data_IF_620892866665
#
_entry.id   IF_620892866665
#
_cell.length_a   1.000
_cell.length_b   1.000
_cell.length_c   1.000
_cell.angle_alpha   90.00
_cell.angle_beta   90.00
_cell.angle_gamma   90.00
#
_symmetry.space_group_name_H-M   'P 1'
#
loop_
_entity.id
_entity.type
_entity.pdbx_description
1 polymer ?
#
# COMPACT_ATOMS: atom_id res chain seq x y z
N UNK A 1 -18.80 9.20 -17.20
CA UNK A 1 -18.30 7.96 -17.90
C UNK A 1 -17.67 7.14 -16.76
N UNK A 2 -17.22 6.09 -16.91
CA UNK A 2 -17.74 4.71 -15.40
C UNK A 2 -16.23 4.91 -15.46
N UNK A 3 -15.45 4.21 -14.03
CA UNK A 3 -14.31 3.85 -13.84
C UNK A 3 -14.28 2.69 -14.38
N UNK A 4 -13.15 2.18 -15.13
CA UNK A 4 -12.98 0.82 -15.70
C UNK A 4 -12.27 -0.03 -14.33
N UNK A 5 -13.37 -0.99 -14.19
CA UNK A 5 -12.66 -2.26 -12.93
C UNK A 5 -11.50 -3.01 -13.26
N UNK A 6 -11.02 -3.03 -14.73
CA UNK A 6 -9.67 -3.92 -14.96
C UNK A 6 -8.69 -3.22 -14.06
N UNK A 7 -8.67 -1.96 -14.93
CA UNK A 7 -7.62 -0.70 -14.62
C UNK A 7 -7.28 -0.68 -13.29
N UNK A 8 -8.32 -0.25 -12.32
CA UNK A 8 -8.36 0.11 -11.06
C UNK A 8 -7.84 -1.60 -10.62
N UNK A 9 -8.11 -2.74 -10.52
CA UNK A 9 -7.67 -3.77 -9.93
C UNK A 9 -6.31 -3.87 -10.82
N UNK A 10 -5.65 -3.97 -11.48
CA UNK A 10 -4.52 -3.66 -11.91
C UNK A 10 -2.96 -2.49 -11.47
N UNK A 11 -3.89 -1.71 -10.64
CA UNK A 11 -3.08 -0.80 -10.36
C UNK A 11 -2.66 -1.14 -9.07
N UNK A 12 -4.45 -1.46 -8.37
CA UNK A 12 -4.33 -1.64 -6.70
C UNK A 12 -3.24 -3.01 -6.59
N UNK A 13 -3.57 -4.06 -7.61
CA UNK A 13 -1.99 -5.20 -7.87
C UNK A 13 -1.10 -4.86 -7.53
N UNK A 14 -0.84 -4.05 -8.73
CA UNK A 14 1.09 -3.65 -8.62
C UNK A 14 1.44 -2.82 -6.75
N UNK A 15 0.45 -2.18 -6.48
CA UNK A 15 0.85 -0.72 -5.19
C UNK A 15 0.61 -2.36 -4.17
N UNK A 16 0.24 -3.17 -4.15
CA UNK A 16 -0.46 -4.05 -2.56
C UNK A 16 0.70 -5.21 -2.79
N UNK A 17 0.77 -5.45 -4.26
CA UNK A 17 2.01 -6.96 -4.35
C UNK A 17 0.59 -8.45 -3.65
N UNK A 18 -1.01 -8.19 -4.14
CA UNK A 18 -1.56 -9.18 -4.03
C UNK A 18 -2.61 -8.92 -5.50
N UNK A 19 -2.36 -9.85 -6.18
CA UNK A 19 -3.07 -9.81 -7.87
C UNK A 19 -5.03 -9.74 -7.68
N UNK A 20 -5.25 -8.58 -8.02
CA UNK A 20 -7.16 -8.53 -7.78
C UNK A 20 -7.24 -8.46 -9.48
N UNK A 21 -9.04 -9.05 -9.58
CA UNK A 21 -9.50 -8.80 -10.83
C UNK A 21 -10.66 -8.14 -10.11
N UNK A 22 -11.07 -6.67 -11.56
CA UNK A 22 -12.30 -6.14 -11.02
C UNK A 22 -13.18 -6.71 -12.11
N UNK A 23 -14.67 -6.08 -11.40
CA UNK A 23 -15.68 -6.61 -12.21
C UNK A 23 -16.41 -5.24 -11.88
N UNK A 24 -17.40 -4.94 -12.32
CA UNK A 24 -18.42 -3.92 -12.32
C UNK A 24 -19.70 -3.79 -13.17
N UNK A 25 -20.87 -2.72 -12.11
CA UNK A 25 -22.00 -2.40 -12.89
C UNK A 25 -22.43 -1.14 -12.17
N UNK A 26 -23.20 -0.58 -13.12
CA UNK A 26 -24.01 0.28 -12.66
C UNK A 26 -24.28 1.22 -11.83
N UNK A 27 -24.58 1.20 -10.69
CA UNK A 27 -25.15 1.43 -9.32
C UNK A 27 -26.57 2.69 -9.69
N UNK A 28 -27.27 2.66 -10.66
CA UNK A 28 -28.56 3.13 -10.14
C UNK A 28 -28.10 4.65 -11.11
N UNK A 29 -28.94 5.72 -11.40
CA UNK A 29 -28.96 6.83 -12.10
C UNK A 29 -27.69 7.71 -12.18
N UNK A 30 -26.52 7.68 -10.99
CA UNK A 30 -25.63 8.22 -11.26
C UNK A 30 -24.44 7.88 -10.56
N UNK A 31 -24.19 6.51 -10.10
CA UNK A 31 -23.35 5.71 -9.23
C UNK A 31 -22.91 4.67 -10.08
N UNK A 32 -21.29 4.08 -9.35
CA UNK A 32 -21.19 2.74 -10.19
C UNK A 32 -20.51 1.94 -8.94
N UNK A 33 -20.47 0.78 -9.31
CA UNK A 33 -20.54 -0.28 -8.54
C UNK A 33 -19.23 -1.06 -9.09
N UNK A 34 -18.31 -1.38 -8.38
CA UNK A 34 -17.25 -1.99 -8.73
C UNK A 34 -16.87 -2.70 -7.01
N UNK A 35 -16.22 -4.36 -7.77
CA UNK A 35 -15.79 -5.33 -6.59
C UNK A 35 -14.43 -5.62 -7.69
N UNK A 36 -13.41 -5.63 -6.25
CA UNK A 36 -12.46 -5.71 -6.33
C UNK A 36 -12.38 -7.36 -5.55
N UNK A 37 -11.58 -8.15 -6.63
CA UNK A 37 -12.01 -9.85 -5.69
C UNK A 37 -10.00 -10.30 -5.90
N UNK A 38 -9.52 -10.57 -4.73
CA UNK A 38 -8.00 -11.54 -5.39
C UNK A 38 -7.91 -12.78 -5.98
N UNK A 39 -7.78 -12.47 -7.26
CA UNK A 39 -7.10 -13.48 -7.88
C UNK A 39 -6.67 -15.25 -7.27
N UNK A 40 -7.27 -16.00 -7.88
CA UNK A 40 -6.36 -17.16 -7.98
C UNK A 40 -7.33 -18.22 -6.62
N UNK A 41 -8.18 -17.10 -5.78
CA UNK A 41 -8.60 -17.78 -4.91
C UNK A 41 -10.21 -17.88 -4.98
N UNK A 42 -10.71 -18.81 -5.07
CA UNK A 42 -12.61 -18.92 -5.07
C UNK A 42 -13.61 -17.73 -4.17
N UNK A 43 -14.35 -16.94 -4.08
CA UNK A 43 -14.73 -15.97 -3.68
C UNK A 43 -15.38 -16.52 -2.43
N UNK A 44 -16.15 -17.36 -2.60
CA UNK A 44 -16.71 -17.83 -1.12
C UNK A 44 -15.68 -18.13 0.03
N UNK A 45 -14.39 -18.72 -0.14
CA UNK A 45 -13.33 -18.50 0.86
C UNK A 45 -12.24 -17.64 0.85
N UNK A 46 -12.35 -16.27 0.11
CA UNK A 46 -11.42 -15.38 0.01
C UNK A 46 -12.35 -14.26 1.09
N UNK A 47 -12.34 -12.86 0.28
CA UNK A 47 -12.65 -11.72 -0.06
C UNK A 47 -13.53 -10.96 -0.76
N UNK A 48 -14.19 -9.94 -0.82
CA UNK A 48 -13.80 -8.65 -1.96
C UNK A 48 -13.80 -7.03 -1.25
N UNK A 49 -13.80 -6.64 -2.09
CA UNK A 49 -13.62 -4.94 -1.83
C UNK A 49 -14.77 -4.22 -2.67
N UNK A 50 -15.65 -4.13 -2.04
CA UNK A 50 -16.98 -3.48 -2.41
C UNK A 50 -16.67 -2.02 -2.60
N UNK A 51 -16.53 -0.90 -3.77
CA UNK A 51 -16.23 -0.26 -4.02
C UNK A 51 -17.42 0.69 -4.62
N UNK A 52 -17.98 1.69 -4.00
CA UNK A 52 -19.32 2.36 -4.37
C UNK A 52 -19.04 3.76 -4.94
N UNK A 53 -18.76 4.52 -5.96
CA UNK A 53 -18.37 5.63 -6.44
C UNK A 53 -20.09 6.10 -6.57
N UNK A 54 -20.26 7.30 -5.84
CA UNK A 54 -21.79 8.58 -5.93
C UNK A 54 -21.18 9.21 -5.89
N UNK A 55 -21.84 10.47 -6.20
CA UNK A 55 -21.80 11.78 -6.38
C UNK A 55 -20.98 12.48 -5.34
N UNK A 56 -19.35 13.00 -5.54
CA UNK A 56 -17.89 13.33 -4.78
C UNK A 56 -17.89 12.63 -3.69
N UNK A 57 -18.04 11.14 -3.86
CA UNK A 57 -18.02 10.45 -3.16
C UNK A 57 -17.46 9.10 -3.05
N UNK A 58 -16.68 8.41 -2.23
CA UNK A 58 -16.32 6.60 -2.47
C UNK A 58 -16.99 6.03 -1.25
N UNK A 59 -16.94 4.99 -1.37
CA UNK A 59 -17.49 3.87 0.10
C UNK A 59 -16.51 2.82 -0.61
N UNK A 60 -15.88 2.03 0.39
CA UNK A 60 -15.19 0.81 0.12
C UNK A 60 -15.47 0.33 1.00
N UNK A 61 -16.32 -1.48 1.26
CA UNK A 61 -16.53 -2.25 1.81
C UNK A 61 -15.92 -3.06 1.72
N UNK A 62 -14.70 -4.13 2.91
CA UNK A 62 -14.52 -5.39 3.18
C UNK A 62 -15.69 -5.85 3.46
N UNK A 63 -15.44 -7.15 1.99
CA UNK A 63 -16.65 -8.56 2.11
C UNK A 63 -16.11 -9.68 2.24
N UNK A 64 -15.74 -10.45 2.90
CA UNK A 64 -15.42 -11.99 3.33
C UNK A 64 -16.68 -12.41 2.47
N UNK A 65 -15.60 -13.86 1.97
CA UNK A 65 -16.91 -15.29 1.29
C UNK A 65 -18.01 -15.92 2.80
N UNK A 66 -18.78 -16.05 1.76
CA UNK A 66 -19.73 -16.69 2.69
C UNK A 66 -18.75 -17.85 3.77
N UNK A 67 -17.65 -18.69 2.87
CA UNK A 67 -16.86 -19.52 4.11
C UNK A 67 -15.22 -19.27 4.05
N UNK A 68 -15.25 -17.77 4.77
CA UNK A 68 -14.09 -16.94 4.63
C UNK A 68 -13.65 -17.23 6.53
N UNK A 69 -14.43 -17.89 7.35
CA UNK A 69 -14.61 -17.66 8.81
C UNK A 69 -13.30 -18.13 9.48
N UNK A 70 -12.44 -19.08 8.43
CA UNK A 70 -10.59 -18.95 8.59
C UNK A 70 -10.35 -18.04 8.71
N UNK A 71 -10.19 -17.22 7.53
CA UNK A 71 -9.25 -16.16 6.58
C UNK A 71 -9.94 -14.80 8.08
N UNK A 72 -11.08 -15.06 8.73
CA UNK A 72 -11.47 -13.93 9.72
C UNK A 72 -10.83 -14.29 11.03
N UNK A 73 -10.81 -15.10 10.98
CA UNK A 73 -9.55 -15.84 12.71
C UNK A 73 -8.41 -15.80 12.32
N UNK A 74 -7.65 -16.05 11.14
CA UNK A 74 -6.35 -15.36 11.03
C UNK A 74 -5.97 -14.04 10.89
N UNK A 75 -7.31 -13.04 10.47
CA UNK A 75 -6.79 -11.54 10.83
C UNK A 75 -6.84 -11.40 12.20
N UNK A 76 -7.95 -11.99 12.85
CA UNK A 76 -8.02 -11.34 14.59
C UNK A 76 -6.56 -12.49 15.29
N UNK A 77 -5.91 -12.68 14.28
CA UNK A 77 -4.64 -13.63 15.08
C UNK A 77 -3.88 -12.67 14.77
N UNK A 78 -3.37 -11.95 13.64
CA UNK A 78 -2.27 -11.28 13.27
C UNK A 78 -1.27 -10.53 13.71
N UNK A 79 -0.46 -10.95 13.45
CA UNK A 79 1.23 -10.68 14.40
C UNK A 79 0.91 -8.77 14.85
N UNK A 80 1.88 -8.53 15.88
CA UNK A 80 1.65 -6.69 16.06
C UNK A 80 2.24 -6.23 14.86
N UNK A 81 2.87 -6.69 14.37
CA UNK A 81 3.34 -5.51 13.13
C UNK A 81 2.23 -5.00 12.13
N UNK A 82 1.66 -6.45 11.72
CA UNK A 82 0.15 -6.50 11.08
C UNK A 82 -0.81 -5.58 11.60
N UNK A 83 -0.92 -5.43 12.94
CA UNK A 83 -1.96 -4.72 13.75
C UNK A 83 -1.65 -3.25 13.70
N UNK A 84 0.09 -2.69 13.45
CA UNK A 84 0.19 -1.45 13.73
C UNK A 84 -0.02 -1.32 12.29
N UNK A 85 0.43 -2.03 11.33
CA UNK A 85 0.52 -0.96 9.88
C UNK A 85 -1.50 -1.05 9.55
N UNK A 86 -2.00 -1.95 9.82
CA UNK A 86 -3.73 -1.41 9.84
C UNK A 86 -3.54 -0.46 10.33
N UNK A 87 -3.58 -0.06 11.76
CA UNK A 87 -4.14 0.59 12.71
C UNK A 87 -3.62 2.37 12.01
N UNK A 88 -2.17 2.27 11.00
CA UNK A 88 -1.81 3.15 10.70
C UNK A 88 -2.09 3.49 9.34
N UNK A 89 -2.24 2.47 8.55
CA UNK A 89 -3.42 3.04 7.41
C UNK A 89 -4.22 3.71 7.87
N UNK A 90 -5.24 2.97 8.39
CA UNK A 90 -6.59 3.66 8.92
C UNK A 90 -6.31 4.63 9.29
N UNK A 91 -5.97 5.11 10.29
CA UNK A 91 -5.48 6.33 11.19
C UNK A 91 -5.31 7.55 10.06
N UNK A 92 -4.02 7.25 8.98
CA UNK A 92 -3.76 8.40 8.39
C UNK A 92 -4.87 8.27 7.36
N UNK A 93 -5.67 7.74 7.10
CA UNK A 93 -6.92 8.23 5.74
C UNK A 93 -8.08 8.53 6.64
N UNK A 94 -8.15 8.90 8.18
CA UNK A 94 -9.12 9.51 8.82
C UNK A 94 -8.37 10.66 9.13
N UNK A 95 -7.40 10.81 9.01
CA UNK A 95 -6.32 12.71 9.30
C UNK A 95 -6.85 12.84 7.92
N UNK A 96 -6.81 12.07 6.60
CA UNK A 96 -7.16 12.80 5.43
C UNK A 96 -8.43 12.82 5.23
N UNK A 97 -9.06 12.72 6.12
CA UNK A 97 -10.60 13.44 6.17
C UNK A 97 -11.78 11.96 5.45
N UNK A 98 -11.65 10.60 5.90
CA UNK A 98 -12.39 9.40 5.77
C UNK A 98 -12.85 9.36 6.69
N UNK A 99 -13.93 9.17 6.78
CA UNK A 99 -14.55 8.43 7.67
C UNK A 99 -14.78 6.61 7.85
N UNK A 100 -14.11 6.16 8.94
CA UNK A 100 -14.12 4.54 8.81
C UNK A 100 -14.83 3.67 10.00
N UNK A 101 -15.25 3.23 9.27
CA UNK A 101 -16.26 2.13 10.07
C UNK A 101 -16.31 0.37 10.53
N UNK A 102 -15.55 0.66 11.82
CA UNK A 102 -15.52 -0.78 12.45
C UNK A 102 -16.78 -1.92 12.98
N UNK A 103 -16.67 -2.80 12.87
CA UNK A 103 -17.70 -3.22 13.44
C UNK A 103 -17.18 -5.06 13.53
N UNK A 104 -17.16 -5.42 15.08
CA UNK A 104 -16.71 -6.79 15.19
C UNK A 104 -17.66 -7.53 15.84
N UNK A 105 -18.43 -8.82 15.21
CA UNK A 105 -19.36 -9.92 15.97
C UNK A 105 -20.83 -8.78 15.98
N UNK A 106 -20.61 -8.16 15.42
CA UNK A 106 -22.01 -6.87 15.25
C UNK A 106 -21.83 -6.19 16.82
N UNK A 107 -20.84 -5.77 17.17
CA UNK A 107 -20.69 -4.63 18.21
C UNK A 107 -19.56 -3.56 17.68
N UNK A 108 -20.46 -2.41 17.08
CA UNK A 108 -19.46 -1.01 16.54
C UNK A 108 -18.12 -1.16 17.74
N UNK A 109 -17.37 -0.89 17.39
CA UNK A 109 -15.89 -1.12 18.20
C UNK A 109 -14.95 0.21 17.37
N UNK A 110 -13.76 0.41 18.51
CA UNK A 110 -12.77 1.38 17.55
C UNK A 110 -11.54 0.12 17.22
N UNK A 111 -10.51 0.26 15.68
CA UNK A 111 -10.07 -0.43 15.41
C UNK A 111 -8.83 -0.31 15.71
N UNK A 112 -8.51 0.15 16.60
CA UNK A 112 -7.27 0.73 17.48
C UNK A 112 -7.50 0.48 19.33
N UNK A 113 -8.89 -0.05 19.14
CA UNK A 113 -8.90 -1.08 20.89
C UNK A 113 -8.03 -2.34 20.74
N UNK A 114 -7.47 -2.18 21.71
CA UNK A 114 -6.57 -3.59 21.91
C UNK A 114 -7.58 -4.59 22.15
N UNK A 115 -9.00 -4.45 22.90
CA UNK A 115 -10.07 -5.16 22.82
C UNK A 115 -10.69 -6.53 21.52
N UNK A 116 -10.78 -5.83 20.50
CA UNK A 116 -10.95 -6.69 19.40
C UNK A 116 -9.50 -7.34 19.32
N UNK A 117 -8.40 -7.84 19.34
CA UNK A 117 -7.51 -8.37 18.87
C UNK A 117 -7.40 -9.65 19.89
N UNK A 118 -8.36 -9.33 21.58
CA UNK A 118 -8.36 -10.75 22.29
C UNK A 118 -10.07 -11.42 22.21
N UNK A 119 -10.84 -11.02 20.98
CA UNK A 119 -11.72 -11.39 20.64
C UNK A 119 -11.86 -12.05 19.37
N UNK A 120 -12.73 -13.28 19.93
CA UNK A 120 -12.48 -14.07 18.23
C UNK A 120 -13.25 -13.59 16.94
N UNK A 121 -12.53 -13.55 16.17
CA UNK A 121 -13.36 -12.88 14.86
C UNK A 121 -13.88 -13.71 14.07
N UNK A 122 -15.15 -13.77 14.74
CA UNK A 122 -16.33 -14.44 13.34
C UNK A 122 -17.17 -13.58 12.67
N UNK A 123 -17.92 -12.26 12.40
CA UNK A 123 -18.33 -11.23 11.64
C UNK A 123 -17.19 -10.22 11.59
N UNK A 124 -16.96 -9.57 10.93
CA UNK A 124 -16.06 -8.38 10.53
C UNK A 124 -16.48 -7.68 9.52
N UNK A 125 -17.09 -6.09 9.59
CA UNK A 125 -17.57 -5.20 8.70
C UNK A 125 -16.46 -3.94 8.78
N UNK A 126 -15.68 -3.92 7.62
CA UNK A 126 -14.99 -2.81 7.61
C UNK A 126 -15.21 -2.12 6.75
N UNK A 127 -15.63 -0.46 6.68
CA UNK A 127 -16.24 0.74 5.67
C UNK A 127 -15.08 1.89 5.63
N UNK A 128 -14.72 2.05 4.66
CA UNK A 128 -14.05 3.36 4.45
C UNK A 128 -14.58 4.36 3.60
N UNK A 129 -15.02 5.76 4.08
CA UNK A 129 -15.85 6.60 3.06
C UNK A 129 -15.01 7.68 3.10
N UNK A 130 -15.21 7.95 1.79
CA UNK A 130 -14.66 9.62 1.66
C UNK A 130 -15.31 10.29 0.50
N UNK A 131 -16.02 11.19 1.46
CA UNK A 131 -16.99 12.70 0.54
C UNK A 131 -16.23 13.64 -0.03
N UNK A 132 -16.96 14.32 -0.35
CA UNK A 132 -16.33 15.74 -0.90
C UNK A 132 -15.11 16.03 -2.20
N UNK A 133 -15.23 14.77 -2.53
CA UNK A 133 -14.16 14.54 -3.86
C UNK A 133 -14.59 15.17 -5.00
N UNK A 134 -13.35 15.97 -5.55
CA UNK A 134 -13.47 17.16 -6.68
C UNK A 134 -13.46 15.79 -8.04
N UNK A 135 -14.55 14.57 -7.66
CA UNK A 135 -15.54 14.02 -8.59
C UNK A 135 -15.86 14.59 -9.95
N UNK A 136 -15.59 14.74 -11.26
CA UNK A 136 -16.27 15.84 -12.59
C UNK A 136 -16.79 14.15 -13.45
N UNK A 137 -16.72 12.92 -13.03
CA UNK A 137 -17.44 11.76 -13.68
C UNK A 137 -16.77 11.94 -15.20
N UNK A 138 -15.71 13.03 -15.74
CA UNK A 138 -15.37 12.85 -17.27
C UNK A 138 -14.77 11.99 -17.67
N UNK A 139 -14.49 10.93 -16.64
CA UNK A 139 -13.64 9.81 -17.25
C UNK A 139 -12.33 10.01 -17.45
N UNK A 140 -11.50 11.16 -16.37
CA UNK A 140 -10.00 11.84 -16.31
C UNK A 140 -9.75 10.65 -16.02
N UNK A 141 -8.15 10.45 -15.88
CA UNK A 141 -7.48 9.52 -15.25
C UNK A 141 -7.48 10.05 -13.56
N UNK A 142 -7.40 11.50 -13.64
CA UNK A 142 -8.01 12.13 -12.16
C UNK A 142 -8.93 11.10 -11.29
N UNK A 143 -10.14 11.09 -11.96
CA UNK A 143 -10.93 10.34 -11.17
C UNK A 143 -10.41 9.32 -10.51
N UNK A 144 -10.22 8.46 -11.22
CA UNK A 144 -9.30 6.85 -11.31
C UNK A 144 -8.30 6.82 -9.97
N UNK A 145 -7.24 7.68 -10.47
CA UNK A 145 -6.53 7.79 -9.46
C UNK A 145 -7.03 8.44 -8.37
N UNK A 146 -7.74 9.25 -7.81
CA UNK A 146 -8.29 9.33 -6.39
C UNK A 146 -9.63 8.61 -6.50
N UNK A 147 -10.08 7.48 -6.95
CA UNK A 147 -10.85 6.65 -5.90
C UNK A 147 -9.63 5.67 -6.03
N UNK A 148 -8.51 4.91 -6.78
CA UNK A 148 -7.33 4.18 -6.77
C UNK A 148 -7.02 4.26 -5.35
N UNK A 149 -6.51 5.52 -4.71
CA UNK A 149 -5.94 5.83 -3.80
C UNK A 149 -6.51 5.30 -2.41
N UNK A 150 -7.87 5.56 -2.00
CA UNK A 150 -8.66 5.39 -1.37
C UNK A 150 -9.19 3.78 -0.90
N UNK A 151 -9.13 2.85 -2.54
CA UNK A 151 -8.94 1.76 -2.44
C UNK A 151 -8.10 1.09 -2.58
N UNK A 152 -6.59 1.68 -2.24
CA UNK A 152 -5.14 1.09 -2.14
C UNK A 152 -5.08 0.68 -0.67
N UNK A 153 -5.59 2.14 -0.28
CA UNK A 153 -6.05 2.45 1.59
C UNK A 153 -6.41 1.24 2.44
N UNK A 154 -7.75 1.11 1.67
CA UNK A 154 -8.48 -0.46 2.17
C UNK A 154 -7.72 -1.28 1.56
N UNK A 155 -7.59 -1.56 0.83
CA UNK A 155 -6.93 -3.07 0.64
C UNK A 155 -5.03 -3.08 1.64
N UNK A 156 -4.42 -1.96 1.17
CA UNK A 156 -3.45 -2.03 2.28
C UNK A 156 -3.56 -2.77 4.13
N UNK A 157 -4.45 -1.76 4.31
CA UNK A 157 -5.17 -2.19 5.62
C UNK A 157 -5.57 -3.60 5.75
N UNK A 158 -6.18 -4.36 5.02
CA UNK A 158 -6.81 -5.89 4.72
C UNK A 158 -5.40 -6.42 4.43
N UNK A 159 -4.94 -6.38 3.67
CA UNK A 159 -3.37 -6.50 3.31
C UNK A 159 -2.29 -6.64 4.83
N UNK A 160 -2.55 -6.38 5.56
CA UNK A 160 -1.67 -5.70 6.96
C UNK A 160 -1.99 -7.30 7.85
N UNK A 161 -3.23 -7.42 7.81
CA UNK A 161 -3.90 -8.47 8.33
C UNK A 161 -3.78 -10.04 7.71
N UNK A 162 -3.65 -10.07 6.49
CA UNK A 162 -3.64 -11.45 6.01
C UNK A 162 -2.57 -12.42 6.47
N UNK A 163 -2.75 -13.91 7.06
CA UNK A 163 -1.47 -14.65 7.45
C UNK A 163 -0.59 -14.53 5.50
N UNK A 164 0.82 -14.51 6.78
CA UNK A 164 1.57 -14.26 5.84
C UNK A 164 2.40 -15.68 5.77
N UNK A 165 2.29 -16.99 4.60
CA UNK A 165 3.22 -17.32 4.41
C UNK A 165 4.54 -17.17 4.40
N UNK A 166 5.53 -17.41 5.41
CA UNK A 166 6.42 -17.52 5.71
C UNK A 166 7.45 -18.22 4.60
N UNK A 167 8.20 -17.77 3.90
CA UNK A 167 9.06 -18.96 3.18
C UNK A 167 10.66 -18.83 4.01
N UNK A 168 10.26 -19.43 4.70
CA UNK A 168 11.25 -20.06 5.66
C UNK A 168 12.57 -20.50 5.35
N UNK A 169 12.51 -20.92 3.71
CA UNK A 169 13.10 -21.89 2.67
C UNK A 169 14.51 -21.23 2.38
N UNK A 170 14.83 -19.80 2.95
CA UNK A 170 16.11 -19.10 2.68
C UNK A 170 16.97 -18.56 3.00
N UNK A 171 17.09 -18.85 4.61
CA UNK A 171 17.82 -18.79 5.49
C UNK A 171 19.28 -19.36 5.70
N UNK A 172 20.13 -20.10 5.37
CA UNK A 172 21.20 -20.82 5.45
C UNK A 172 22.46 -20.26 4.82
N UNK A 173 22.56 -19.11 4.52
CA UNK A 173 24.36 -18.74 4.40
C UNK A 173 24.73 -17.84 5.14
N UNK A 174 26.21 -17.88 5.84
CA UNK A 174 26.61 -17.11 6.87
C UNK A 174 27.29 -15.95 6.73
N UNK A 175 27.48 -14.38 6.46
CA UNK A 175 28.08 -13.71 5.58
C UNK A 175 29.60 -13.66 5.86
N UNK A 176 30.62 -14.43 6.48
CA UNK A 176 31.93 -13.79 7.13
C UNK A 176 32.60 -14.78 6.27
N UNK A 177 32.59 -15.32 5.28
CA UNK A 177 33.86 -15.84 4.74
C UNK A 177 34.42 -14.81 3.66
N UNK A 178 35.73 -14.88 3.84
CA UNK A 178 36.32 -13.81 2.93
C UNK A 178 36.48 -13.81 1.29
N UNK A 179 35.97 -12.11 0.76
CA UNK A 179 35.68 -12.10 -0.52
C UNK A 179 36.89 -12.18 -1.49
N UNK A 180 37.25 -14.18 -1.68
CA UNK A 180 38.00 -13.70 -3.02
C UNK A 180 37.43 -13.64 -4.13
N UNK A 181 37.95 -12.93 -5.17
CA UNK A 181 37.10 -12.50 -6.20
C UNK A 181 36.12 -13.82 -7.02
N UNK A 182 34.89 -13.41 -6.87
CA UNK A 182 33.83 -13.87 -7.36
C UNK A 182 33.94 -14.07 -8.98
N UNK A 183 33.51 -14.41 -9.74
CA UNK A 183 33.16 -14.20 -10.61
C UNK A 183 31.92 -13.41 -11.32
N UNK A 184 32.03 -12.51 -12.01
CA UNK A 184 30.93 -11.85 -12.80
C UNK A 184 29.29 -12.33 -12.59
N UNK A 185 28.06 -11.80 -12.24
CA UNK A 185 27.13 -12.35 -11.88
C UNK A 185 26.88 -13.33 -10.41
N UNK A 186 27.84 -13.55 -9.70
CA UNK A 186 27.55 -13.44 -8.20
C UNK A 186 26.37 -12.75 -7.27
N UNK A 187 25.38 -13.45 -7.30
CA UNK A 187 24.55 -12.60 -6.24
C UNK A 187 24.63 -12.16 -4.90
N UNK A 188 25.65 -11.14 -4.44
CA UNK A 188 25.32 -10.67 -3.35
C UNK A 188 24.01 -10.61 -2.49
N UNK A 189 23.23 -11.78 -1.37
CA UNK A 189 22.51 -11.88 -0.59
C UNK A 189 23.00 -10.48 0.20
N UNK A 190 22.37 -8.97 -0.03
CA UNK A 190 22.19 -8.24 1.41
C UNK A 190 20.95 -7.91 1.85
N UNK A 191 21.57 -8.74 3.17
CA UNK A 191 20.52 -8.68 4.60
C UNK A 191 18.86 -7.43 3.93
N UNK A 192 19.26 -6.35 3.23
CA UNK A 192 18.38 -5.71 3.35
C UNK A 192 17.06 -6.26 2.21
N UNK A 193 17.08 -7.12 1.59
CA UNK A 193 15.87 -7.86 1.35
C UNK A 193 15.27 -8.51 2.06
N UNK A 194 15.29 -8.97 3.58
CA UNK A 194 14.07 -9.48 3.99
C UNK A 194 12.82 -8.22 4.27
N UNK A 195 13.21 -7.21 4.75
CA UNK A 195 12.30 -6.03 5.22
C UNK A 195 12.17 -5.13 3.80
N UNK A 196 12.71 -5.06 3.04
CA UNK A 196 12.07 -4.66 1.59
C UNK A 196 11.10 -5.30 1.33
N UNK A 197 11.35 -6.87 1.35
CA UNK A 197 10.23 -7.71 0.73
C UNK A 197 8.76 -8.53 1.59
N UNK A 198 8.27 -7.27 2.57
CA UNK A 198 7.08 -7.94 3.54
C UNK A 198 6.30 -6.67 2.38
N UNK A 199 5.52 -7.25 1.54
CA UNK A 199 4.66 -6.95 0.96
C UNK A 199 3.22 -6.17 1.70
N UNK A 200 2.56 -6.36 2.71
CA UNK A 200 2.36 -5.66 3.75
C UNK A 200 3.28 -4.27 4.17
N UNK A 201 4.11 -4.26 4.26
CA UNK A 201 4.74 -3.20 5.00
C UNK A 201 4.72 -2.10 3.65
N UNK A 202 5.47 -2.66 2.27
CA UNK A 202 4.97 -2.09 0.89
C UNK A 202 4.07 -1.17 0.84
N UNK A 203 2.50 -2.05 0.65
CA UNK A 203 1.56 -1.91 0.60
C UNK A 203 1.52 -0.87 1.54
N UNK A 204 1.31 -0.59 3.10
CA UNK A 204 1.19 0.31 3.81
C UNK A 204 1.63 1.29 3.62
N UNK A 205 3.44 1.49 3.26
CA UNK A 205 3.74 2.50 2.83
C UNK A 205 3.30 3.35 1.80
N UNK A 206 2.68 2.49 0.54
CA UNK A 206 2.76 3.25 -1.07
C UNK A 206 0.63 3.57 -0.37
N UNK A 207 0.19 2.88 0.50
CA UNK A 207 -1.32 3.42 0.69
C UNK A 207 -1.10 4.73 1.47
N UNK A 208 -0.44 5.35 2.55
CA UNK A 208 -0.19 6.33 3.15
C UNK A 208 0.56 7.69 2.09
N UNK A 209 2.17 7.25 1.48
CA UNK A 209 2.60 8.02 0.71
C UNK A 209 2.27 8.34 -0.86
N UNK A 210 1.42 7.43 -0.87
CA UNK A 210 1.46 7.82 -2.50
C UNK A 210 2.68 6.43 -2.85
N UNK A 211 2.31 6.69 -4.72
CA UNK A 211 3.38 6.02 -5.56
C UNK A 211 4.45 6.85 -6.15
N UNK A 212 4.89 7.95 -5.80
CA UNK A 212 5.55 8.98 -6.35
C UNK A 212 7.00 8.86 -5.21
N UNK A 213 7.93 9.36 -5.86
CA UNK A 213 9.18 9.75 -5.19
C UNK A 213 9.25 10.75 -4.45
N UNK A 214 9.49 10.24 -3.05
CA UNK A 214 9.78 11.26 -2.05
C UNK A 214 10.96 12.76 -2.11
N UNK A 215 11.87 12.00 -3.00
CA UNK A 215 13.07 12.96 -3.26
C UNK A 215 12.95 13.77 -4.01
N UNK A 216 12.59 13.01 -5.29
CA UNK A 216 12.40 13.91 -6.75
C UNK A 216 11.35 14.06 -7.38
N UNK A 217 9.38 13.78 -6.70
CA UNK A 217 8.96 13.87 -7.35
C UNK A 217 8.11 12.82 -8.72
N UNK A 218 8.85 12.14 -8.87
CA UNK A 218 9.41 11.58 -10.24
C UNK A 218 8.00 10.23 -10.15
N UNK A 219 6.84 9.85 -10.56
CA UNK A 219 6.04 9.01 -10.74
C UNK A 219 6.67 8.35 -11.79
N UNK A 220 7.06 6.85 -11.34
CA UNK A 220 7.34 5.46 -12.68
C UNK A 220 6.60 5.61 -13.77
N UNK A 221 5.16 5.43 -12.97
CA UNK A 221 3.94 5.55 -14.19
C UNK A 221 3.56 6.13 -15.14
N UNK A 222 3.74 7.73 -14.84
CA UNK A 222 3.32 8.76 -15.49
C UNK A 222 4.40 8.96 -16.05
N UNK A 223 5.90 8.78 -16.43
CA UNK A 223 6.70 8.78 -17.02
C UNK A 223 7.26 7.75 -18.28
N UNK A 224 6.63 6.44 -17.68
CA UNK A 224 6.98 5.33 -18.73
C UNK A 224 6.33 4.51 -19.05
N UNK A 225 4.75 4.99 -18.50
CA UNK A 225 3.00 4.35 -18.57
C UNK A 225 3.35 3.08 -17.98
N UNK A 226 2.60 2.02 -18.52
CA UNK A 226 1.94 0.78 -17.96
C UNK A 226 2.85 0.44 -17.51
N UNK A 227 3.68 -0.47 -18.47
CA UNK A 227 5.15 -1.13 -18.11
C UNK A 227 5.95 -0.41 -16.48
N UNK A 228 5.74 0.59 -16.21
CA UNK A 228 6.39 0.77 -14.90
C UNK A 228 5.39 1.40 -13.65
N UNK A 229 3.97 1.17 -14.21
CA UNK A 229 2.88 1.54 -12.87
C UNK A 229 3.16 0.59 -11.40
N UNK A 230 3.79 1.46 -10.74
CA UNK A 230 3.52 0.97 -9.67
C UNK A 230 5.30 0.77 -9.24
N UNK A 231 6.54 0.76 -10.52
CA UNK A 231 7.31 0.56 -9.90
C UNK A 231 8.02 2.07 -9.03
N UNK A 232 7.92 1.63 -7.90
CA UNK A 232 8.65 2.62 -6.62
C UNK A 232 8.86 1.12 -5.54
N UNK A 233 10.62 2.03 -5.02
CA UNK A 233 11.41 0.96 -4.11
C UNK A 233 10.58 2.07 -2.63
N UNK A 234 10.62 1.13 -1.49
CA UNK A 234 9.99 1.53 -0.53
C UNK A 234 11.35 1.28 0.96
N UNK A 235 11.93 2.56 0.66
CA UNK A 235 13.16 2.84 1.49
C UNK A 235 13.16 2.75 2.62
N UNK A 236 13.75 2.08 3.94
CA UNK A 236 14.28 2.60 5.32
C UNK A 236 14.67 3.85 5.66
N UNK A 237 13.87 4.58 6.80
CA UNK A 237 14.33 5.84 6.69
C UNK A 237 15.49 5.69 8.03
N UNK A 238 15.18 4.35 8.75
CA UNK A 238 16.15 4.20 9.97
C UNK A 238 16.39 2.81 9.27
N UNK A 239 18.06 2.83 9.32
CA UNK A 239 18.89 1.68 8.96
C UNK A 239 18.03 0.37 9.90
N UNK A 240 17.33 -1.09 8.91
CA UNK A 240 17.38 -2.08 9.82
C UNK A 240 18.21 -2.52 10.62
N UNK A 241 20.24 -2.47 10.67
CA UNK A 241 20.94 -2.59 11.51
C UNK A 241 20.90 -2.06 12.59
N UNK A 242 20.06 -1.18 13.07
CA UNK A 242 19.78 -0.36 14.19
C UNK A 242 18.41 -0.80 14.87
N UNK A 243 17.77 -1.82 13.87
CA UNK A 243 16.62 -1.40 14.62
C UNK A 243 16.69 -3.01 15.42
N UNK A 244 16.07 -3.22 16.82
CA UNK A 244 16.06 -4.22 17.38
C UNK A 244 15.18 -5.37 17.01
N UNK A 245 15.36 -6.84 17.53
CA UNK A 245 14.43 -7.40 16.66
C UNK A 245 13.17 -7.34 17.33
N UNK A 246 12.64 -6.48 18.32
CA UNK A 246 11.28 -6.34 18.86
C UNK A 246 10.80 -5.14 17.77
N UNK A 247 11.40 -4.58 16.88
CA UNK A 247 11.34 -3.16 16.48
C UNK A 247 9.83 -3.18 15.56
N UNK A 248 8.68 -2.97 15.93
CA UNK A 248 7.56 -2.70 15.26
C UNK A 248 7.37 -1.48 13.96
N UNK A 249 7.64 -1.66 12.43
CA UNK A 249 8.07 -0.74 11.45
C UNK A 249 6.50 -0.20 11.71
N UNK A 250 6.79 1.36 11.77
CA UNK A 250 5.34 2.17 11.55
C UNK A 250 5.63 2.72 9.88
N UNK A 251 4.89 1.85 8.70
CA UNK A 251 4.57 2.40 7.52
C UNK A 251 4.80 3.97 7.73
N UNK A 252 4.22 4.91 8.17
CA UNK A 252 3.78 5.79 8.08
C UNK A 252 5.40 6.84 8.03
N UNK A 253 6.21 6.48 9.11
CA UNK A 253 7.55 6.97 10.03
C UNK A 253 8.70 6.63 9.27
N UNK A 254 9.02 5.53 8.90
CA UNK A 254 9.88 4.35 8.61
C UNK A 254 10.11 4.08 7.56
N UNK A 255 9.08 4.26 6.96
CA UNK A 255 9.20 3.80 5.20
C UNK A 255 8.75 4.78 4.52
N UNK A 256 9.21 5.07 3.32
CA UNK A 256 9.66 6.09 2.24
C UNK A 256 9.36 5.55 0.93
N UNK A 257 8.56 5.96 -0.30
CA UNK A 257 8.93 5.82 -1.67
C UNK A 257 9.86 6.15 -2.38
N UNK A 258 10.80 6.18 -2.83
CA UNK A 258 11.31 6.32 -3.87
C UNK A 258 12.00 5.74 -5.20
N UNK A 259 12.03 6.35 -6.22
CA UNK A 259 12.24 6.08 -7.51
C UNK A 259 13.69 4.93 -7.64
N UNK A 260 14.23 4.15 -8.61
CA UNK A 260 15.43 3.68 -8.34
C UNK A 260 16.72 4.05 -8.31
N UNK A 261 16.30 5.45 -9.07
CA UNK A 261 17.38 6.09 -8.79
C UNK A 261 17.83 6.81 -7.77
N UNK A 262 17.12 7.72 -7.08
CA UNK A 262 16.77 8.21 -5.83
C UNK A 262 17.55 6.77 -4.59
N UNK A 263 16.83 5.70 -4.74
CA UNK A 263 17.03 4.86 -3.66
C UNK A 263 18.47 4.28 -3.64
N UNK A 264 18.86 3.78 -5.37
CA UNK A 264 20.10 3.49 -5.87
C UNK A 264 21.78 4.28 -4.68
N UNK A 265 20.90 5.74 -4.87
CA UNK A 265 22.07 7.09 -4.51
C UNK A 265 22.13 7.13 -2.75
N UNK A 266 20.60 6.79 -2.04
CA UNK A 266 20.18 6.96 -1.15
C UNK A 266 21.69 6.03 -0.30
N UNK A 267 21.69 4.75 -1.06
CA UNK A 267 22.85 3.94 -0.46
C UNK A 267 23.98 4.04 -0.77
N UNK A 268 24.70 4.89 -1.53
CA UNK A 268 25.88 5.00 -2.17
C UNK A 268 26.81 5.33 -0.77
N UNK A 269 26.45 5.59 0.54
CA UNK A 269 27.14 5.62 1.52
C UNK A 269 26.21 4.74 2.83
N UNK A 270 27.04 4.87 3.90
CA UNK A 270 26.69 4.72 5.14
C UNK A 270 27.14 5.56 6.57
N UNK A 271 25.79 5.66 7.24
CA UNK A 271 24.33 6.15 6.73
C UNK A 271 24.06 6.39 5.51
N UNK A 272 22.85 5.99 5.00
CA UNK A 272 22.21 6.49 3.80
C UNK A 272 22.11 8.02 3.60
N UNK A 273 21.62 8.49 2.38
CA UNK A 273 21.28 9.72 2.35
C UNK A 273 20.11 9.77 2.99
N UNK A 274 19.69 11.21 3.39
CA UNK A 274 18.03 10.89 3.75
C UNK A 274 17.52 11.67 2.49
N UNK A 275 15.93 11.81 2.46
CA UNK A 275 15.25 11.96 2.11
C UNK A 275 15.59 13.87 1.63
N UNK A 276 15.75 14.49 2.79
CA UNK A 276 16.20 16.15 2.39
C UNK A 276 17.43 16.15 1.44
N UNK A 277 18.96 15.16 2.07
CA UNK A 277 19.99 15.36 1.57
C UNK A 277 19.71 14.76 -0.31
N UNK A 278 18.75 13.71 -0.44
CA UNK A 278 18.50 13.62 -1.89
C UNK A 278 18.07 14.91 -2.72
N UNK A 279 16.64 15.28 -2.00
CA UNK A 279 16.39 16.97 -2.36
C UNK A 279 17.24 17.90 -2.96
N UNK A 280 18.16 17.70 -2.21
CA UNK A 280 18.84 18.96 -2.29
C UNK A 280 20.22 18.52 -3.67
N UNK A 281 20.41 17.12 -3.48
CA UNK A 281 21.32 16.69 -4.69
C UNK A 281 20.52 16.65 -6.16
N UNK A 282 19.32 16.58 -6.25
CA UNK A 282 18.43 16.46 -7.55
C UNK A 282 18.07 18.01 -7.63
N UNK A 283 18.17 19.16 -6.88
CA UNK A 283 17.91 20.34 -7.58
C UNK A 283 16.23 20.45 -7.08
N UNK A 284 15.24 19.41 -6.43
CA UNK A 284 14.21 19.31 -6.28
C UNK A 284 13.37 21.21 -6.37
N UNK A 285 13.86 21.71 -5.13
CA UNK A 285 13.56 23.10 -4.63
C UNK A 285 13.61 24.27 -6.02
N UNK A 286 14.34 23.96 -6.91
CA UNK A 286 14.67 24.97 -8.03
C UNK A 286 13.60 24.11 -9.23
N UNK A 287 13.52 23.03 -9.18
CA UNK A 287 12.60 22.32 -10.82
C UNK A 287 11.31 22.71 -9.94
N UNK A 288 10.72 22.43 -8.77
CA UNK A 288 9.23 23.01 -8.70
C UNK A 288 9.17 24.35 -8.80
N UNK A 289 9.96 25.36 -8.81
CA UNK A 289 10.11 27.15 -9.60
C UNK A 289 10.46 27.35 -10.55
N UNK A 290 10.23 26.19 -11.29
CA UNK A 290 10.49 26.40 -12.75
C UNK A 290 9.09 25.97 -13.51
N UNK A 291 8.84 25.30 -13.46
CA UNK A 291 7.06 24.06 -13.71
C UNK A 291 5.96 25.37 -13.38
N UNK A 292 5.92 26.10 -12.03
CA UNK A 292 4.95 27.14 -12.04
C UNK A 292 5.68 28.09 -13.00
N UNK A 293 6.27 28.73 -13.62
CA UNK A 293 6.49 29.57 -14.16
C UNK A 293 5.98 29.29 -15.79
N UNK A 294 6.22 28.05 -16.44
CA UNK A 294 6.37 27.30 -17.70
C UNK A 294 4.52 27.68 -17.44
N UNK A 295 4.08 27.44 -16.85
CA UNK A 295 2.20 27.12 -16.94
C UNK A 295 1.69 28.56 -16.85
N UNK A 296 2.32 29.78 -16.76
CA UNK A 296 1.94 30.77 -16.59
C UNK A 296 1.94 31.35 -18.34
N UNK A 297 2.76 31.29 -19.17
CA UNK A 297 2.98 31.82 -20.31
C UNK A 297 1.87 31.51 -21.59
#
# INVERSE_FOLDING_TARGET
>A
MAIDPGRLAARISSECGLEFVGSGSRAGDSGQRLVLQPAHHPPAHAFALVVEVGWRSVEIAFSPGSFASGLLEAMGDAEEAGRAAFVSVLRTSIEDGAEVGFVLNGATSSFDDPAIWRARWQRVTLTMRKGMLPLDFSASEHDAELVGKWVCRMSAAILALLPVESDESLDLRNPEESVAGLPEGSRLRVEVNRYERDRRNRAAALAIHGNSCMACGLSMGDRYGAAAAGLIEVHHTTPVSQMGGSYVVDPRTDLIPLCPNCHSVAHRRSPPFSVNELRVLVGYDAIARESDRVGRE
#
